data_IF_869118040010
#
_entry.id   IF_869118040010
#
_cell.length_a   1.000
_cell.length_b   1.000
_cell.length_c   1.000
_cell.angle_alpha   90.00
_cell.angle_beta   90.00
_cell.angle_gamma   90.00
#
_symmetry.space_group_name_H-M   'P 1'
#
loop_
_entity.id
_entity.type
_entity.pdbx_description
1 polymer ?
#
# COMPACT_ATOMS: atom_id res chain seq x y z
N UNK A 1 9.74 -12.15 -14.45
CA UNK A 1 9.21 -13.49 -13.95
C UNK A 1 10.09 -13.85 -12.89
N UNK A 2 9.65 -14.00 -11.51
CA UNK A 2 10.26 -14.33 -10.62
C UNK A 2 9.91 -16.14 -10.41
N UNK A 3 11.00 -16.47 -10.10
CA UNK A 3 10.98 -18.13 -9.89
C UNK A 3 10.87 -18.31 -8.55
N UNK A 4 9.65 -19.07 -8.46
CA UNK A 4 9.59 -19.39 -6.89
C UNK A 4 9.83 -21.10 -6.44
N UNK A 5 11.13 -20.54 -6.03
CA UNK A 5 11.38 -21.81 -5.60
C UNK A 5 11.17 -22.09 -4.21
N UNK A 6 9.53 -22.15 -4.03
CA UNK A 6 9.72 -22.88 -2.38
C UNK A 6 10.05 -24.52 -2.39
N UNK A 7 10.89 -24.81 -1.47
CA UNK A 7 11.33 -25.81 -0.81
C UNK A 7 10.06 -26.67 -0.03
N UNK A 8 9.48 -27.92 -1.20
CA UNK A 8 8.59 -28.44 -0.88
C UNK A 8 9.00 -29.59 0.71
N UNK A 9 8.65 -29.47 1.82
CA UNK A 9 9.13 -30.20 2.52
C UNK A 9 7.94 -31.00 2.43
N UNK A 10 8.35 -32.90 2.18
CA UNK A 10 6.86 -33.52 2.24
C UNK A 10 6.23 -33.76 3.10
N UNK A 11 4.99 -33.39 2.31
CA UNK A 11 3.80 -33.99 3.37
C UNK A 11 3.38 -35.53 2.66
N UNK A 12 3.18 -36.46 3.35
CA UNK A 12 2.48 -37.76 2.86
C UNK A 12 1.14 -37.89 2.23
N UNK A 13 1.19 -38.55 0.80
CA UNK A 13 0.09 -39.05 0.18
C UNK A 13 -0.84 -38.19 -0.37
N UNK A 14 -0.23 -37.37 -1.35
CA UNK A 14 -1.04 -36.73 -2.16
C UNK A 14 -1.84 -37.61 -3.45
N UNK A 15 -3.12 -37.42 -3.39
CA UNK A 15 -3.94 -37.57 -4.59
C UNK A 15 -3.48 -37.08 -5.55
N UNK A 16 -2.38 -37.37 -6.74
CA UNK A 16 -1.92 -36.90 -8.00
C UNK A 16 -2.88 -36.43 -8.91
N UNK A 17 -4.45 -36.78 -8.68
CA UNK A 17 -5.48 -36.41 -9.46
C UNK A 17 -5.94 -35.14 -9.48
N UNK A 18 -6.02 -34.22 -7.98
CA UNK A 18 -6.29 -32.90 -7.50
C UNK A 18 -5.72 -31.86 -8.10
N UNK A 19 -6.14 -30.83 -8.68
CA UNK A 19 -5.27 -29.03 -9.24
C UNK A 19 -5.58 -29.05 -7.57
N UNK A 20 -4.05 -28.04 -7.88
CA UNK A 20 -4.05 -26.99 -7.04
C UNK A 20 -5.31 -26.22 -5.96
N UNK A 21 -6.22 -25.89 -6.96
CA UNK A 21 -7.69 -25.38 -6.97
C UNK A 21 -8.34 -26.47 -6.11
N UNK A 22 -8.38 -27.45 -6.46
CA UNK A 22 -9.10 -28.55 -5.73
C UNK A 22 -8.64 -29.02 -4.30
N UNK A 23 -7.52 -28.85 -4.19
CA UNK A 23 -6.96 -29.40 -2.83
C UNK A 23 -6.99 -27.83 -1.88
N UNK A 24 -6.86 -26.73 -2.40
CA UNK A 24 -7.62 -25.75 -1.51
C UNK A 24 -8.88 -25.49 -1.25
N UNK A 25 -10.34 -25.79 -2.01
CA UNK A 25 -11.16 -25.75 -1.73
C UNK A 25 -11.62 -26.68 -0.55
N UNK A 26 -11.01 -27.97 -0.14
CA UNK A 26 -11.48 -28.98 0.87
C UNK A 26 -10.51 -28.42 1.90
N UNK A 27 -9.80 -27.43 2.28
CA UNK A 27 -9.24 -26.94 3.34
C UNK A 27 -10.07 -25.92 4.20
N UNK A 28 -10.48 -25.86 5.37
CA UNK A 28 -11.25 -24.26 6.21
C UNK A 28 -10.49 -23.32 5.40
N UNK A 29 -10.82 -22.58 4.62
CA UNK A 29 -9.97 -21.16 4.56
C UNK A 29 -10.17 -20.45 5.33
N UNK A 30 -8.79 -19.68 5.73
CA UNK A 30 -8.97 -18.65 6.85
C UNK A 30 -9.71 -16.99 5.83
N UNK A 31 -10.18 -16.64 6.72
CA UNK A 31 -10.76 -15.29 6.21
C UNK A 31 -9.87 -14.18 6.39
N UNK A 32 -10.40 -13.08 5.38
CA UNK A 32 -9.14 -12.21 5.61
C UNK A 32 -10.38 -10.86 5.44
N UNK A 33 -10.34 -9.89 6.20
CA UNK A 33 -11.03 -8.78 5.74
C UNK A 33 -10.33 -7.94 5.30
N UNK A 34 -10.51 -7.35 4.02
CA UNK A 34 -9.88 -6.32 3.44
C UNK A 34 -11.36 -4.60 3.27
N UNK A 35 -10.19 -3.44 4.23
CA UNK A 35 -11.32 -2.43 4.25
C UNK A 35 -10.69 -1.70 3.42
N UNK A 36 -11.21 -0.44 2.67
CA UNK A 36 -10.89 0.27 1.31
C UNK A 36 -10.52 -0.21 -0.06
N UNK A 37 -11.39 -1.45 0.10
CA UNK A 37 -11.65 -2.03 -1.31
C UNK A 37 -11.58 -1.85 -2.39
N UNK A 38 -12.48 -0.50 -3.05
CA UNK A 38 -12.45 0.37 -3.84
C UNK A 38 -11.03 1.29 -3.80
N UNK A 39 -10.21 1.69 -2.87
CA UNK A 39 -8.78 2.21 -3.18
C UNK A 39 -8.23 1.28 -4.12
N UNK A 40 -6.88 2.50 -4.88
CA UNK A 40 -5.77 1.74 -5.54
C UNK A 40 -5.28 0.21 -4.72
N UNK A 41 -5.00 -0.14 -3.65
CA UNK A 41 -4.42 -1.20 -3.04
C UNK A 41 -5.18 -1.92 -3.15
N UNK A 42 -6.77 -1.67 -2.16
CA UNK A 42 -7.58 -3.01 -1.84
C UNK A 42 -8.17 -3.54 -3.25
N UNK A 43 -8.19 -2.74 -4.48
CA UNK A 43 -8.42 -3.47 -5.92
C UNK A 43 -7.52 -4.12 -6.34
N UNK A 44 -6.28 -3.87 -5.78
CA UNK A 44 -5.17 -4.50 -6.65
C UNK A 44 -5.11 -6.33 -5.54
N UNK A 45 -5.38 -6.04 -4.63
CA UNK A 45 -4.99 -7.04 -3.37
C UNK A 45 -6.31 -8.14 -4.09
N UNK A 46 -7.29 -7.91 -4.69
CA UNK A 46 -8.60 -8.35 -5.19
C UNK A 46 -8.25 -9.11 -6.10
N UNK A 47 -7.64 -8.36 -7.47
CA UNK A 47 -7.33 -9.20 -8.93
C UNK A 47 -5.72 -9.92 -8.18
N UNK A 48 -5.18 -9.54 -7.38
CA UNK A 48 -4.09 -10.56 -7.38
C UNK A 48 -4.42 -11.62 -6.47
N UNK A 49 -5.58 -11.76 -5.51
CA UNK A 49 -6.39 -12.79 -4.89
C UNK A 49 -6.97 -13.71 -5.90
N UNK A 50 -7.72 -12.82 -7.11
CA UNK A 50 -7.92 -13.93 -8.15
C UNK A 50 -7.69 -14.20 -9.17
N UNK A 51 -6.16 -13.83 -9.44
CA UNK A 51 -5.29 -14.75 -10.12
C UNK A 51 -4.50 -15.39 -9.90
N UNK A 52 -3.97 -15.65 -8.21
CA UNK A 52 -3.06 -16.32 -7.63
C UNK A 52 -3.98 -17.09 -6.48
N UNK A 53 -5.17 -18.06 -6.98
CA UNK A 53 -5.80 -19.13 -5.82
C UNK A 53 -5.07 -19.11 -4.57
N UNK A 54 -5.61 -19.25 -3.51
CA UNK A 54 -4.71 -19.53 -2.12
C UNK A 54 -5.77 -19.73 -1.03
N UNK A 55 -5.02 -20.37 -0.09
CA UNK A 55 -6.21 -20.88 1.19
C UNK A 55 -6.86 -20.10 1.81
N UNK A 56 -7.07 -18.82 1.38
CA UNK A 56 -7.62 -17.51 2.11
C UNK A 56 -8.79 -17.01 1.13
N UNK A 57 -10.07 -16.72 1.98
CA UNK A 57 -10.89 -15.79 1.74
C UNK A 57 -11.44 -15.07 1.82
N UNK A 58 -11.13 -14.19 0.90
CA UNK A 58 -11.14 -12.44 0.83
C UNK A 58 -12.23 -12.31 1.36
N UNK A 59 -12.90 -11.37 1.91
CA UNK A 59 -13.98 -10.23 2.06
C UNK A 59 -13.77 -9.14 2.04
N UNK A 60 -14.11 -8.05 1.02
CA UNK A 60 -13.56 -7.05 0.93
C UNK A 60 -15.16 -5.60 1.21
N UNK A 61 -14.36 -4.70 1.61
CA UNK A 61 -15.59 -3.91 2.22
C UNK A 61 -15.27 -2.65 1.88
N UNK A 62 -16.18 -1.47 1.00
CA UNK A 62 -15.40 -0.42 1.13
C UNK A 62 -16.04 0.64 2.52
N UNK A 63 -16.19 1.88 2.57
CA UNK A 63 -17.01 2.69 3.06
C UNK A 63 -18.31 2.47 3.21
N UNK A 64 -18.89 2.27 2.42
CA UNK A 64 -20.34 2.29 2.53
C UNK A 64 -20.84 0.97 3.24
N UNK A 65 -20.18 -0.15 3.25
CA UNK A 65 -20.18 -1.25 3.15
C UNK A 65 -20.01 -1.79 4.86
N UNK A 66 -18.62 -1.16 5.41
CA UNK A 66 -18.22 -0.89 6.35
C UNK A 66 -17.55 0.49 6.82
N UNK A 67 -18.27 1.08 7.47
CA UNK A 67 -17.36 2.52 7.74
C UNK A 67 -16.63 2.25 8.85
N UNK A 68 -15.53 1.99 9.04
CA UNK A 68 -14.31 1.96 9.95
C UNK A 68 -14.45 3.05 11.49
N UNK A 69 -14.94 4.07 10.81
CA UNK A 69 -14.77 5.45 12.12
C UNK A 69 -16.21 4.79 12.91
N UNK A 70 -16.98 3.76 12.78
CA UNK A 70 -17.90 3.50 13.75
C UNK A 70 -17.53 1.87 14.65
N UNK A 71 -17.22 2.02 15.52
CA UNK A 71 -16.70 0.87 16.40
C UNK A 71 -17.35 -0.24 16.19
N UNK A 72 -18.85 -0.08 16.77
CA UNK A 72 -19.62 -1.43 17.08
C UNK A 72 -19.97 -1.67 15.57
N UNK A 73 -19.82 -1.30 14.40
CA UNK A 73 -20.29 -1.47 13.56
C UNK A 73 -19.20 -2.75 12.74
N UNK A 74 -17.85 -1.90 12.77
CA UNK A 74 -16.92 -2.74 13.07
C UNK A 74 -16.60 -4.45 13.82
N UNK A 75 -16.78 -4.04 14.97
CA UNK A 75 -17.10 -5.01 15.92
C UNK A 75 -17.75 -6.24 15.60
N UNK A 76 -19.21 -5.79 15.50
CA UNK A 76 -20.73 -6.54 14.41
C UNK A 76 -20.12 -7.29 13.62
N UNK A 77 -19.33 -6.87 12.54
CA UNK A 77 -18.79 -7.51 11.17
C UNK A 77 -17.85 -8.26 11.59
N UNK A 78 -16.82 -8.36 12.12
CA UNK A 78 -15.62 -8.97 12.50
C UNK A 78 -16.43 -9.93 13.69
N UNK A 79 -17.07 -10.32 14.29
CA UNK A 79 -17.64 -10.75 15.31
C UNK A 79 -18.19 -11.94 14.06
N UNK A 80 -19.26 -11.71 13.44
CA UNK A 80 -20.42 -12.05 12.44
C UNK A 80 -19.38 -13.18 11.56
N UNK A 81 -18.37 -12.45 10.92
CA UNK A 81 -17.70 -12.92 9.89
C UNK A 81 -16.36 -13.71 10.17
N UNK A 82 -15.92 -13.69 12.01
CA UNK A 82 -14.71 -14.26 12.28
C UNK A 82 -13.55 -14.64 11.43
N UNK A 83 -12.97 -13.55 11.39
CA UNK A 83 -11.70 -13.07 10.76
C UNK A 83 -10.76 -13.54 11.32
N UNK A 84 -9.35 -14.19 10.42
CA UNK A 84 -8.33 -14.71 10.90
C UNK A 84 -7.18 -13.18 10.75
N UNK A 85 -7.19 -12.74 9.62
CA UNK A 85 -6.77 -11.04 9.23
C UNK A 85 -7.05 -10.34 8.77
N UNK A 86 -7.00 -9.13 9.16
CA UNK A 86 -7.28 -7.87 9.39
C UNK A 86 -6.70 -6.37 8.27
N UNK A 87 -6.92 -6.43 6.49
CA UNK A 87 -5.94 -5.65 6.19
C UNK A 87 -6.36 -3.76 6.09
N UNK A 88 -6.44 -3.75 6.67
CA UNK A 88 -6.66 -2.01 6.71
C UNK A 88 -5.81 -1.03 5.44
N UNK A 89 -6.93 -0.82 4.08
CA UNK A 89 -6.13 -0.29 3.16
C UNK A 89 -7.06 1.22 3.30
N UNK A 90 -8.08 1.06 3.90
CA UNK A 90 -9.09 2.76 4.15
C UNK A 90 -8.47 3.48 4.56
N UNK A 91 -8.46 4.68 4.23
CA UNK A 91 -7.46 5.83 4.04
C UNK A 91 -8.12 7.20 3.44
N UNK A 92 -8.24 8.19 4.17
CA UNK A 92 -8.29 9.33 3.68
C UNK A 92 -7.23 10.11 3.04
N UNK A 93 -7.15 9.65 2.19
CA UNK A 93 -5.41 10.17 0.75
C UNK A 93 -5.38 12.09 0.14
N UNK A 94 -6.40 12.50 0.54
CA UNK A 94 -6.59 13.77 0.10
C UNK A 94 -5.81 14.70 0.99
N UNK A 95 -4.49 14.97 0.34
CA UNK A 95 -3.53 15.06 1.83
C UNK A 95 -3.36 16.67 1.62
N UNK A 96 -4.06 17.27 0.68
CA UNK A 96 -4.17 18.91 0.76
C UNK A 96 -5.55 19.37 1.40
N UNK A 97 -6.42 18.50 1.43
CA UNK A 97 -7.74 18.29 1.67
C UNK A 97 -7.58 18.30 3.34
N UNK A 98 -7.10 17.53 3.47
CA UNK A 98 -6.37 17.18 5.06
C UNK A 98 -6.12 18.45 6.07
N UNK A 99 -5.73 19.21 5.44
CA UNK A 99 -5.32 20.67 6.06
C UNK A 99 -6.78 21.43 6.52
N UNK A 100 -7.68 21.37 5.89
CA UNK A 100 -9.17 21.83 6.06
C UNK A 100 -9.71 20.76 6.75
N UNK A 101 -10.17 20.15 6.02
CA UNK A 101 -11.07 18.85 6.10
C UNK A 101 -9.99 17.96 7.83
N UNK A 102 -9.49 18.41 8.72
CA UNK A 102 -8.99 17.84 9.81
C UNK A 102 -9.49 16.69 10.18
N UNK A 103 -11.09 17.06 10.65
CA UNK A 103 -11.64 16.07 11.81
C UNK A 103 -12.31 14.76 10.63
N UNK A 104 -12.73 14.74 9.34
CA UNK A 104 -12.51 13.87 8.67
C UNK A 104 -11.12 12.88 8.29
N UNK A 105 -10.28 13.73 8.33
CA UNK A 105 -8.84 13.28 8.55
C UNK A 105 -8.39 12.19 9.35
N UNK A 106 -9.37 13.00 10.32
CA UNK A 106 -8.57 11.87 11.95
C UNK A 106 -9.33 11.00 12.03
N UNK A 107 -11.13 11.31 11.83
CA UNK A 107 -11.55 10.16 12.26
C UNK A 107 -11.39 9.11 11.14
N UNK A 108 -10.86 8.81 9.79
CA UNK A 108 -10.57 7.64 8.94
C UNK A 108 -9.27 7.52 9.15
N UNK A 109 -8.30 8.58 9.62
CA UNK A 109 -6.67 7.83 9.27
C UNK A 109 -6.47 7.53 10.37
N UNK A 110 -6.84 8.04 11.76
CA UNK A 110 -6.60 7.88 13.01
C UNK A 110 -7.46 6.78 13.87
N UNK A 111 -8.64 7.43 14.44
CA UNK A 111 -9.58 6.47 14.97
C UNK A 111 -10.26 5.20 14.03
N UNK A 112 -10.83 5.39 13.10
CA UNK A 112 -10.78 4.10 12.22
C UNK A 112 -9.74 2.96 12.16
N UNK A 113 -8.27 3.57 12.27
CA UNK A 113 -7.40 2.44 12.20
C UNK A 113 -7.49 1.89 13.66
N UNK A 114 -7.75 2.99 14.60
CA UNK A 114 -7.43 2.51 16.30
C UNK A 114 -9.00 1.63 16.70
N UNK A 115 -9.98 1.80 16.07
CA UNK A 115 -11.41 1.16 15.93
C UNK A 115 -10.76 -0.39 15.39
N UNK A 116 -9.96 -0.73 14.11
CA UNK A 116 -9.83 -1.52 14.08
C UNK A 116 -8.62 -2.81 14.84
N UNK A 117 -7.62 -2.01 15.31
CA UNK A 117 -6.90 -2.11 16.34
C UNK A 117 -7.14 -2.83 17.53
N UNK A 118 -8.44 -2.38 18.26
CA UNK A 118 -9.67 -2.73 19.36
C UNK A 118 -10.39 -3.73 18.96
N UNK A 119 -10.61 -3.79 18.13
CA UNK A 119 -11.26 -4.91 17.22
C UNK A 119 -10.55 -5.91 17.34
N UNK A 120 -9.34 -6.06 16.45
CA UNK A 120 -8.32 -7.35 15.83
C UNK A 120 -7.60 -7.66 17.41
N UNK A 121 -7.34 -6.76 18.70
CA UNK A 121 -7.21 -7.38 20.09
C UNK A 121 -8.11 -8.36 20.48
N UNK A 122 -9.47 -7.75 20.37
CA UNK A 122 -10.93 -8.19 21.32
C UNK A 122 -10.93 -9.21 20.34
N UNK A 123 -10.92 -9.60 19.05
CA UNK A 123 -11.06 -11.11 18.69
C UNK A 123 -9.77 -11.84 17.99
N UNK A 124 -8.55 -11.34 18.57
CA UNK A 124 -7.52 -12.02 17.87
C UNK A 124 -7.17 -12.26 16.97
N UNK A 125 -7.37 -11.15 15.93
CA UNK A 125 -7.03 -11.12 14.45
C UNK A 125 -5.75 -10.54 14.32
N UNK A 126 -5.25 -11.01 13.39
CA UNK A 126 -3.51 -10.44 12.32
C UNK A 126 -4.28 -9.38 12.02
N UNK A 127 -3.46 -8.08 12.23
CA UNK A 127 -3.80 -6.62 11.38
C UNK A 127 -2.29 -5.95 10.78
N UNK A 128 -3.03 -6.27 9.64
CA UNK A 128 -1.83 -5.46 8.80
C UNK A 128 -2.64 -4.00 8.16
N UNK A 129 -1.96 -2.94 8.70
CA UNK A 129 -2.21 -1.56 8.66
C UNK A 129 -0.94 -0.86 7.86
N UNK A 130 -1.54 -0.61 6.86
CA UNK A 130 -1.30 0.60 5.74
C UNK A 130 -1.08 2.05 6.31
N UNK A 131 0.46 2.54 5.90
CA UNK A 131 0.39 3.97 6.78
C UNK A 131 1.50 4.35 5.73
N UNK A 132 2.60 5.44 5.86
CA UNK A 132 2.82 6.24 4.79
C UNK A 132 4.21 6.73 5.47
N UNK A 133 4.96 7.25 4.14
CA UNK A 133 6.17 7.70 4.16
C UNK A 133 5.90 9.31 4.64
N UNK A 134 4.95 10.08 4.89
CA UNK A 134 4.81 11.54 5.25
C UNK A 134 4.43 11.30 6.98
N UNK A 135 5.06 10.39 7.47
CA UNK A 135 5.51 10.31 8.94
C UNK A 135 6.61 11.11 9.81
N UNK A 136 7.46 11.15 8.58
CA UNK A 136 8.76 11.82 8.22
C UNK A 136 8.78 13.26 8.34
N UNK A 137 10.01 13.85 8.30
CA UNK A 137 9.91 15.39 8.01
C UNK A 137 10.76 15.65 6.35
N UNK A 138 10.94 14.77 6.28
CA UNK A 138 11.97 15.34 4.83
C UNK A 138 13.51 15.31 4.98
N UNK A 139 14.28 15.49 5.82
CA UNK A 139 15.38 16.17 6.76
C UNK A 139 16.39 14.98 6.51
N UNK A 140 16.04 13.98 5.94
CA UNK A 140 17.30 12.72 6.03
C UNK A 140 18.20 12.61 5.01
N UNK A 141 19.23 11.98 4.96
CA UNK A 141 19.93 11.60 3.81
C UNK A 141 21.39 10.48 4.33
N UNK A 142 21.07 9.27 4.35
CA UNK A 142 20.20 8.14 3.89
C UNK A 142 18.39 7.82 3.53
N UNK A 143 18.52 6.96 2.99
CA UNK A 143 16.66 6.44 3.09
C UNK A 143 16.63 6.39 4.50
N UNK A 144 14.98 6.68 4.75
CA UNK A 144 14.61 6.05 6.35
C UNK A 144 14.44 5.13 6.34
N UNK A 145 15.01 4.80 7.76
CA UNK A 145 14.67 3.32 8.18
C UNK A 145 13.86 3.24 9.01
N UNK A 146 12.75 1.77 9.43
CA UNK A 146 11.83 2.02 10.18
C UNK A 146 11.84 2.92 11.71
N UNK A 147 12.96 2.38 12.44
CA UNK A 147 13.51 3.44 13.38
C UNK A 147 14.18 4.99 13.68
N UNK A 148 14.02 5.38 12.16
CA UNK A 148 14.18 6.71 11.96
C UNK A 148 13.26 7.64 12.54
N UNK A 149 13.83 8.61 13.35
CA UNK A 149 12.73 9.61 13.75
C UNK A 149 11.79 10.31 13.64
N UNK A 150 10.76 9.69 13.63
CA UNK A 150 9.33 10.36 13.14
C UNK A 150 8.93 11.27 13.47
N UNK A 151 8.48 12.97 12.52
CA UNK A 151 8.02 14.40 12.58
C UNK A 151 7.60 14.46 11.59
N UNK A 152 5.98 14.29 11.41
CA UNK A 152 5.32 14.54 10.21
C UNK A 152 4.90 16.06 10.27
N UNK A 153 4.82 16.49 8.97
CA UNK A 153 5.02 18.06 8.75
C UNK A 153 3.14 18.47 9.01
N UNK A 154 2.61 17.81 7.84
CA UNK A 154 0.96 17.91 7.30
C UNK A 154 0.32 17.25 8.50
N UNK A 155 -1.49 17.68 8.46
CA UNK A 155 -2.33 16.92 9.43
C UNK A 155 -2.49 15.45 8.79
N UNK A 156 -2.37 15.03 7.32
CA UNK A 156 -2.49 13.72 7.23
C UNK A 156 -1.27 12.46 7.81
N UNK A 157 0.10 13.36 7.70
CA UNK A 157 0.97 12.39 8.14
C UNK A 157 0.58 12.25 9.88
N UNK A 158 0.48 13.44 10.69
CA UNK A 158 0.29 13.56 11.68
C UNK A 158 -0.50 12.67 12.56
N UNK A 159 -1.98 12.53 11.66
CA UNK A 159 -3.24 11.11 11.65
C UNK A 159 -2.52 10.08 11.62
N UNK A 160 -2.06 9.78 10.74
CA UNK A 160 -1.06 8.44 10.54
C UNK A 160 -0.19 7.85 11.24
N UNK A 161 0.38 8.53 11.23
CA UNK A 161 1.58 8.58 12.93
C UNK A 161 0.59 8.47 14.24
N UNK A 162 -0.34 8.85 14.75
CA UNK A 162 -1.63 8.58 15.73
C UNK A 162 -1.77 7.19 15.85
N UNK A 163 -2.08 6.97 14.42
CA UNK A 163 -2.61 5.38 13.72
C UNK A 163 -1.58 4.09 14.05
N UNK A 164 -0.58 4.50 13.77
CA UNK A 164 0.60 3.72 14.09
C UNK A 164 1.05 3.28 15.38
N UNK A 165 0.99 4.74 16.04
CA UNK A 165 0.83 4.29 17.57
C UNK A 165 -0.24 3.90 18.69
N UNK A 166 -1.32 4.12 18.04
CA UNK A 166 -2.49 3.36 18.50
C UNK A 166 -2.50 2.07 18.12
N UNK A 167 -1.77 1.56 17.03
CA UNK A 167 -2.62 0.12 16.46
C UNK A 167 -0.99 -0.86 17.06
N UNK A 168 0.12 -0.17 17.35
CA UNK A 168 1.08 -1.08 18.07
C UNK A 168 0.81 -0.79 20.20
N UNK A 169 -0.02 0.25 20.06
CA UNK A 169 -0.36 0.04 21.56
C UNK A 169 -1.58 -0.84 21.71
N UNK A 170 -2.59 -1.05 21.16
CA UNK A 170 -3.65 -1.97 21.47
C UNK A 170 -3.38 -3.20 20.63
N UNK A 171 -2.84 -3.58 19.75
CA UNK A 171 -2.83 -4.33 19.21
C UNK A 171 -1.07 -4.48 18.43
N UNK A 172 -0.55 -5.24 19.60
CA UNK A 172 0.56 -5.09 19.67
C UNK A 172 1.20 -5.95 18.80
N UNK A 173 0.55 -7.23 18.39
CA UNK A 173 1.20 -8.16 17.13
C UNK A 173 0.60 -7.70 15.90
N UNK A 174 0.63 -6.52 15.58
CA UNK A 174 0.52 -6.14 14.12
C UNK A 174 1.04 -6.07 13.25
N UNK A 175 0.89 -5.68 12.09
CA UNK A 175 2.05 -5.12 11.04
C UNK A 175 1.64 -4.14 10.32
N UNK A 176 2.39 -3.13 10.59
CA UNK A 176 2.50 -1.78 9.78
C UNK A 176 3.49 -1.40 8.36
N UNK A 177 2.95 -1.48 7.35
CA UNK A 177 3.40 -1.30 6.43
C UNK A 177 3.32 0.07 6.12
N UNK A 178 4.35 1.03 5.61
CA UNK A 178 4.46 2.28 5.60
C UNK A 178 5.14 2.42 4.11
N UNK A 179 4.43 2.80 3.12
CA UNK A 179 4.48 2.99 1.81
C UNK A 179 4.13 4.44 1.16
N UNK A 180 5.03 5.13 0.03
CA UNK A 180 5.10 6.36 -0.73
C UNK A 180 4.61 5.93 -2.45
N UNK A 181 3.78 7.46 -2.69
CA UNK A 181 3.68 7.57 -3.71
C UNK A 181 2.95 6.27 -5.07
N UNK A 182 1.66 6.21 -4.09
CA UNK A 182 0.98 4.61 -4.85
C UNK A 182 0.04 5.11 -6.40
N UNK A 183 0.53 4.19 -7.26
CA UNK A 183 -0.21 4.16 -8.65
C UNK A 183 -0.66 2.95 -9.00
N UNK A 184 -1.91 2.78 -9.70
CA UNK A 184 -1.84 1.87 -10.04
C UNK A 184 -3.75 1.80 -11.45
N UNK A 185 -4.29 1.27 -12.05
CA UNK A 185 -4.84 0.91 -12.80
C UNK A 185 -6.03 2.00 -12.32
N UNK A 186 -6.22 1.70 -11.18
CA UNK A 186 -7.87 2.14 -9.95
C UNK A 186 -7.76 3.80 -9.92
N UNK A 187 -8.93 4.50 -9.49
CA UNK A 187 -8.74 5.82 -9.17
C UNK A 187 -8.26 6.87 -9.74
N UNK A 188 -7.74 7.97 -9.37
CA UNK A 188 -6.92 8.97 -9.60
C UNK A 188 -5.55 8.50 -9.09
N UNK A 189 -4.35 8.86 -9.81
CA UNK A 189 -3.32 9.15 -9.43
C UNK A 189 -2.47 9.57 -10.31
N UNK A 190 -1.11 9.58 -9.38
CA UNK A 190 0.04 10.87 -10.59
C UNK A 190 0.16 10.24 -12.13
N UNK A 191 0.41 8.59 -12.30
CA UNK A 191 0.67 8.31 -13.63
C UNK A 191 -0.34 8.96 -14.77
N UNK A 192 -1.44 8.01 -14.28
CA UNK A 192 -2.78 8.78 -15.03
C UNK A 192 -2.88 10.08 -15.41
N UNK A 193 -2.72 10.85 -14.40
CA UNK A 193 -2.68 12.44 -13.95
C UNK A 193 -1.70 12.97 -15.13
N UNK A 194 -0.37 12.58 -15.54
CA UNK A 194 0.66 12.98 -16.07
C UNK A 194 -0.08 12.69 -17.86
N UNK A 195 -0.21 11.10 -17.91
CA UNK A 195 -0.81 10.59 -19.00
C UNK A 195 -2.04 11.88 -20.10
N UNK A 196 -3.06 11.99 -19.26
CA UNK A 196 -3.63 13.26 -19.02
C UNK A 196 -3.18 14.18 -19.46
N UNK A 197 -2.22 15.29 -18.63
CA UNK A 197 -1.37 16.37 -19.17
C UNK A 197 -1.44 16.49 -20.02
N UNK A 198 0.02 15.37 -20.02
CA UNK A 198 1.04 15.20 -21.77
C UNK A 198 -0.39 15.41 -23.24
N UNK A 199 -1.30 14.72 -23.02
CA UNK A 199 -2.48 14.71 -23.90
C UNK A 199 -2.90 15.85 -24.14
N UNK A 200 -3.04 16.58 -23.06
CA UNK A 200 -4.15 17.69 -23.15
C UNK A 200 -3.27 19.25 -23.32
N UNK A 201 -1.94 19.50 -22.97
CA UNK A 201 -1.02 20.66 -23.10
C UNK A 201 0.14 20.27 -23.98
N UNK A 202 0.58 21.29 -23.98
CA UNK A 202 2.15 21.60 -25.38
C UNK A 202 3.07 21.75 -23.93
N UNK A 203 2.81 22.13 -22.84
CA UNK A 203 3.52 22.46 -21.66
C UNK A 203 2.90 22.33 -20.10
N UNK A 204 3.34 21.99 -19.18
CA UNK A 204 3.30 21.95 -17.79
C UNK A 204 4.71 21.71 -16.65
N UNK A 205 4.38 22.52 -15.93
CA UNK A 205 5.67 22.46 -14.55
C UNK A 205 5.39 21.69 -13.61
N UNK A 206 6.72 20.54 -13.20
CA UNK A 206 6.11 19.80 -11.98
C UNK A 206 7.53 19.88 -11.12
N UNK A 207 7.38 19.67 -9.73
CA UNK A 207 8.30 19.62 -8.55
C UNK A 207 9.43 19.05 -9.02
N UNK A 208 10.35 19.50 -8.95
CA UNK A 208 11.87 18.41 -9.14
C UNK A 208 12.84 18.14 -8.04
N UNK A 209 12.45 18.99 -6.86
CA UNK A 209 13.18 18.69 -5.19
C UNK A 209 12.71 18.21 -4.34
N UNK A 210 11.30 17.42 -4.95
CA UNK A 210 10.92 16.41 -3.63
C UNK A 210 11.23 14.62 -4.80
N UNK A 211 11.99 14.10 -3.48
CA UNK A 211 12.73 13.01 -3.39
C UNK A 211 11.72 11.78 -2.74
N UNK A 212 11.62 10.46 -3.40
CA UNK A 212 11.11 9.97 -3.27
C UNK A 212 10.97 8.40 -3.97
N UNK A 213 10.01 7.18 -3.81
CA UNK A 213 10.18 6.23 -4.40
C UNK A 213 8.39 6.20 -5.02
N UNK A 214 8.23 6.00 -6.12
CA UNK A 214 7.02 5.52 -6.64
C UNK A 214 6.67 3.99 -6.07
N UNK A 215 5.14 3.61 -5.89
CA UNK A 215 5.00 2.27 -5.43
C UNK A 215 3.66 1.54 -6.44
N UNK A 216 3.83 0.89 -7.14
CA UNK A 216 3.24 0.23 -7.98
C UNK A 216 1.98 -0.89 -6.80
N UNK A 217 0.98 -0.23 -6.59
CA UNK A 217 -0.17 -0.71 -5.65
C UNK A 217 -0.22 -2.64 -6.17
N UNK A 218 0.18 -3.07 -7.24
CA UNK A 218 0.02 -4.67 -7.44
C UNK A 218 1.75 -5.18 -6.20
N UNK A 219 2.66 -4.47 -6.84
CA UNK A 219 3.67 -4.94 -5.89
C UNK A 219 4.24 -5.14 -4.66
N UNK A 220 2.91 -3.95 -4.11
CA UNK A 220 2.55 -3.93 -2.39
C UNK A 220 2.10 -5.01 -2.30
N UNK A 221 0.50 -5.32 -3.07
CA UNK A 221 -0.38 -6.37 -2.77
C UNK A 221 0.27 -7.40 -2.82
N UNK A 222 1.09 -7.74 -4.06
CA UNK A 222 1.87 -9.50 -4.12
C UNK A 222 2.68 -9.46 -2.34
N UNK A 223 3.51 -8.46 -2.29
CA UNK A 223 4.10 -8.17 -0.91
C UNK A 223 3.14 -9.17 0.31
N UNK A 224 2.05 -8.19 0.38
CA UNK A 224 0.62 -8.21 1.72
C UNK A 224 0.40 -9.77 1.49
N UNK A 225 0.10 -10.41 0.01
CA UNK A 225 -0.33 -11.67 0.33
C UNK A 225 1.02 -12.97 1.05
N UNK A 226 2.23 -12.52 0.18
CA UNK A 226 3.03 -13.69 0.58
C UNK A 226 3.61 -13.07 2.13
N UNK A 227 2.70 -11.80 2.54
CA UNK A 227 3.29 -11.90 4.01
C UNK A 227 2.18 -12.79 4.67
N UNK A 228 1.26 -13.21 4.67
CA UNK A 228 -0.10 -13.82 4.53
C UNK A 228 0.00 -14.98 4.50
N UNK A 229 0.93 -15.76 3.08
CA UNK A 229 1.55 -17.37 2.90
C UNK A 229 2.70 -17.40 4.14
N UNK A 230 3.63 -16.24 4.61
CA UNK A 230 4.58 -17.02 5.55
C UNK A 230 3.72 -16.83 7.03
N UNK A 231 2.91 -15.81 7.02
CA UNK A 231 2.52 -16.20 8.71
C UNK A 231 1.89 -17.75 8.75
N UNK A 232 0.98 -18.43 7.80
CA UNK A 232 0.71 -19.86 7.17
C UNK A 232 1.75 -20.79 7.61
N UNK A 233 2.99 -20.50 6.85
CA UNK A 233 4.16 -21.07 7.31
C UNK A 233 4.35 -20.98 9.00
N UNK A 234 3.90 -20.88 10.07
CA UNK A 234 4.14 -20.58 11.48
C UNK A 234 4.90 -19.36 11.99
N UNK A 235 5.43 -18.55 11.28
CA UNK A 235 6.06 -16.94 11.77
C UNK A 235 4.77 -15.74 11.05
N UNK A 236 4.43 -15.15 12.34
CA UNK A 236 3.66 -14.17 12.00
C UNK A 236 5.12 -13.05 12.44
N UNK A 237 5.60 -12.01 11.10
CA UNK A 237 6.60 -11.25 12.15
C UNK A 237 6.50 -10.04 12.11
N UNK A 238 5.14 -9.64 13.46
CA UNK A 238 4.84 -8.36 13.69
C UNK A 238 6.16 -7.30 13.64
N UNK A 239 5.44 -6.01 13.34
CA UNK A 239 5.80 -4.69 13.55
C UNK A 239 6.23 -3.85 12.25
N UNK A 240 7.08 -2.38 12.15
CA UNK A 240 6.62 -1.71 11.53
C UNK A 240 7.95 -2.13 10.22
N UNK A 241 7.41 -1.71 9.00
CA UNK A 241 8.02 -2.51 8.25
C UNK A 241 7.84 -1.33 6.88
N UNK A 242 9.05 -0.91 5.54
CA UNK A 242 8.90 -0.11 4.92
C UNK A 242 8.94 -0.54 3.28
N UNK A 243 7.66 -0.39 2.67
CA UNK A 243 7.93 -0.72 1.29
C UNK A 243 7.59 0.13 0.04
N UNK A 244 8.51 0.13 -0.72
CA UNK A 244 8.23 0.95 -1.93
C UNK A 244 8.64 0.04 -3.01
N UNK A 245 8.52 0.34 -4.48
CA UNK A 245 9.51 -0.20 -5.56
C UNK A 245 11.25 -0.09 -5.15
N UNK A 246 12.15 -0.46 -5.64
CA UNK A 246 13.57 -0.08 -5.82
C UNK A 246 13.83 1.03 -6.42
N UNK A 247 15.05 2.02 -5.55
CA UNK A 247 15.09 2.73 -6.60
C UNK A 247 14.94 4.63 -5.61
N UNK A 248 15.04 5.23 -6.63
CA UNK A 248 14.65 6.90 -6.03
C UNK A 248 14.34 7.76 -7.45
N UNK A 249 13.30 8.58 -6.80
CA UNK A 249 13.47 9.51 -8.56
C UNK A 249 12.52 10.94 -7.48
N UNK A 250 12.44 11.86 -8.51
CA UNK A 250 11.67 13.10 -8.00
C UNK A 250 10.29 12.70 -9.07
N UNK A 251 9.62 13.72 -8.72
CA UNK A 251 8.06 13.61 -9.47
C UNK A 251 8.52 14.19 -10.86
N UNK A 252 9.23 15.26 -10.72
CA UNK A 252 9.85 15.33 -12.32
C UNK A 252 10.41 14.00 -12.90
N UNK A 253 11.44 13.61 -12.58
CA UNK A 253 11.98 12.32 -13.26
C UNK A 253 10.69 11.20 -13.05
N UNK A 254 10.39 11.65 -12.48
CA UNK A 254 9.16 10.27 -12.85
C UNK A 254 7.90 10.40 -13.88
N UNK A 255 7.93 11.65 -14.37
CA UNK A 255 6.84 12.16 -15.25
C UNK A 255 7.38 12.02 -16.34
N UNK A 256 8.96 12.19 -16.60
CA UNK A 256 9.59 12.29 -17.78
C UNK A 256 9.95 11.05 -18.13
N UNK A 257 10.21 9.90 -16.92
CA UNK A 257 10.30 8.24 -17.49
C UNK A 257 8.85 7.52 -17.74
N UNK A 258 7.19 8.48 -17.13
CA UNK A 258 6.12 8.47 -17.61
C UNK A 258 5.78 8.61 -19.68
N UNK A 259 6.56 9.58 -19.66
CA UNK A 259 6.58 10.20 -21.00
C UNK A 259 7.34 9.31 -21.91
N UNK A 260 8.67 8.90 -21.50
CA UNK A 260 9.51 8.42 -22.31
C UNK A 260 8.79 7.00 -22.77
N UNK A 261 8.07 6.06 -21.58
CA UNK A 261 7.94 4.77 -21.83
C UNK A 261 6.44 5.00 -22.46
N UNK A 262 5.52 5.98 -22.26
CA UNK A 262 4.49 6.05 -23.44
C UNK A 262 4.67 6.89 -24.62
N UNK A 263 5.94 6.94 -24.56
CA UNK A 263 6.02 7.36 -26.50
C UNK A 263 5.17 9.08 -26.61
N UNK A 264 4.90 9.74 -25.78
CA UNK A 264 4.70 10.98 -25.87
C UNK A 264 5.72 12.24 -25.89
N UNK A 265 6.03 12.67 -27.12
CA UNK A 265 6.50 13.78 -27.92
C UNK A 265 6.09 15.07 -27.76
N UNK A 266 5.20 15.33 -27.70
CA UNK A 266 4.21 17.01 -28.07
C UNK A 266 4.01 17.35 -26.85
N UNK A 267 4.60 17.28 -25.82
CA UNK A 267 4.55 18.03 -24.43
C UNK A 267 5.57 18.09 -23.92
N UNK A 268 6.19 19.78 -23.63
CA UNK A 268 7.35 19.93 -22.97
C UNK A 268 7.37 19.97 -21.17
N UNK A 269 8.15 18.79 -20.43
CA UNK A 269 7.41 19.27 -18.95
C UNK A 269 8.96 20.02 -18.51
N UNK A 270 8.31 21.31 -17.30
CA UNK A 270 9.68 22.06 -17.17
C UNK A 270 9.79 21.56 -15.46
N UNK A 271 10.88 21.55 -15.04
CA UNK A 271 11.16 21.62 -13.47
C UNK A 271 11.17 22.49 -12.96
N UNK A 272 10.35 22.84 -12.08
CA UNK A 272 9.89 24.00 -10.74
C UNK A 272 10.62 23.40 -9.02
N UNK A 273 11.00 24.09 -8.73
CA UNK A 273 11.26 24.02 -7.24
C UNK A 273 9.52 23.99 -6.26
N UNK A 274 9.52 23.34 -5.29
CA UNK A 274 8.58 23.20 -4.55
C UNK A 274 7.82 24.59 -3.77
N UNK A 275 9.33 25.37 -3.55
CA UNK A 275 8.31 26.96 -3.25
C UNK A 275 7.86 27.83 -4.16
N UNK A 276 7.68 27.51 -5.60
CA UNK A 276 7.32 28.03 -6.55
C UNK A 276 5.97 27.27 -6.50
N UNK A 277 5.33 26.08 -6.47
CA UNK A 277 4.58 25.11 -6.20
C UNK A 277 3.55 24.71 -5.08
N UNK A 278 2.85 26.41 -4.83
CA UNK A 278 2.43 26.32 -3.16
C UNK A 278 1.22 25.31 -3.14
N UNK A 279 1.38 24.66 -2.29
CA UNK A 279 0.38 23.29 -2.00
C UNK A 279 -0.21 23.78 -0.14
N UNK A 280 -1.19 23.05 0.35
CA UNK A 280 -1.88 23.43 1.56
C UNK A 280 -1.16 22.72 2.14
N UNK A 281 -0.89 21.49 2.14
CA UNK A 281 0.07 20.66 2.74
C UNK A 281 1.79 20.84 3.19
N UNK A 282 2.34 20.72 3.80
CA UNK A 282 3.59 21.14 4.07
C UNK A 282 3.71 19.47 2.93
N UNK A 283 5.11 18.90 1.96
CA UNK A 283 5.68 17.99 1.76
C UNK A 283 6.99 17.72 1.98
N UNK A 284 7.48 16.95 2.49
CA UNK A 284 8.53 16.53 3.18
C UNK A 284 9.72 16.61 1.52
N UNK A 285 10.90 16.88 1.82
CA UNK A 285 11.52 17.12 0.28
C UNK A 285 12.42 15.57 0.32
N UNK A 286 12.51 14.91 0.76
CA UNK A 286 13.40 13.46 1.13
C UNK A 286 12.16 12.69 1.64
N UNK A 287 12.07 11.45 0.75
CA UNK A 287 10.93 10.38 1.70
C UNK A 287 11.11 8.91 1.24
N UNK A 288 12.53 8.97 0.46
CA UNK A 288 13.34 7.50 0.50
C UNK A 288 12.85 6.81 1.55
N UNK A 289 12.42 5.64 1.72
CA UNK A 289 12.44 4.38 2.10
C UNK A 289 13.43 3.17 2.11
N UNK A 290 14.10 3.19 3.11
CA UNK A 290 14.66 2.12 3.42
C UNK A 290 13.97 -0.05 3.31
N UNK A 291 14.17 -0.32 2.57
CA UNK A 291 13.20 -1.33 2.59
C UNK A 291 14.11 -3.13 2.40
N UNK A 292 15.03 -2.91 2.99
CA UNK A 292 15.87 -3.87 3.67
C UNK A 292 15.53 -4.89 4.64
N UNK A 293 14.71 -4.38 5.70
CA UNK A 293 14.37 -5.10 6.62
C UNK A 293 13.00 -6.07 6.06
N UNK A 294 11.75 -5.73 5.28
CA UNK A 294 10.62 -6.47 4.95
C UNK A 294 11.21 -7.50 3.66
N UNK A 295 12.09 -6.91 3.12
CA UNK A 295 12.48 -8.19 2.33
C UNK A 295 13.58 -9.24 2.75
N UNK A 296 14.61 -9.08 3.46
CA UNK A 296 15.45 -9.83 4.82
C UNK A 296 14.09 -10.72 5.79
N UNK A 297 12.98 -10.07 6.38
CA UNK A 297 12.28 -10.77 6.98
C UNK A 297 11.18 -11.73 6.28
N UNK A 298 10.88 -11.25 4.70
CA UNK A 298 9.96 -12.06 4.01
C UNK A 298 10.56 -12.72 2.98
N UNK A 299 11.52 -12.58 2.56
CA UNK A 299 12.34 -13.07 1.49
C UNK A 299 11.71 -13.36 0.52
N UNK A 300 11.27 -12.07 0.12
CA UNK A 300 11.59 -11.31 -1.40
C UNK A 300 11.76 -10.41 -2.06
N UNK A 301 12.22 -10.48 -3.20
CA UNK A 301 12.50 -9.21 -3.87
C UNK A 301 11.90 -8.36 -4.57
N UNK A 302 11.88 -6.65 -3.93
CA UNK A 302 11.23 -5.45 -5.08
C UNK A 302 11.73 -5.43 -5.90
N UNK A 303 10.99 -5.34 -7.05
CA UNK A 303 11.27 -4.80 -8.57
C UNK A 303 11.28 -3.52 -8.53
N UNK A 304 12.55 -3.03 -9.49
CA UNK A 304 12.93 -1.42 -9.41
C UNK A 304 11.74 -0.66 -10.03
N UNK A 305 11.50 0.66 -9.58
CA UNK A 305 10.56 1.43 -9.91
C UNK A 305 9.92 1.35 -11.58
N UNK A 306 11.10 1.57 -11.96
CA UNK A 306 10.81 1.64 -14.24
C UNK A 306 10.55 0.09 -14.47
N UNK A 307 10.70 -0.65 -13.72
CA UNK A 307 10.13 -2.09 -14.28
C UNK A 307 9.03 -2.21 -13.93
N UNK A 308 8.39 -1.71 -12.86
CA UNK A 308 7.17 -2.02 -12.41
C UNK A 308 6.35 -0.92 -13.13
N UNK A 309 6.60 0.44 -13.28
CA UNK A 309 6.33 1.22 -14.36
C UNK A 309 5.43 0.68 -15.76
N UNK A 310 6.65 0.64 -16.28
CA UNK A 310 6.73 -0.01 -17.40
C UNK A 310 5.46 -1.26 -17.94
N UNK A 311 5.86 -2.13 -17.13
CA UNK A 311 4.91 -2.95 -16.81
C UNK A 311 3.25 -3.20 -16.91
N UNK A 312 3.22 -1.60 -15.44
CA UNK A 312 1.66 -1.04 -15.87
C UNK A 312 1.52 -0.62 -16.69
N UNK A 313 2.75 0.05 -17.52
CA UNK A 313 1.88 1.07 -18.81
C UNK A 313 1.75 -0.03 -20.03
N UNK A 314 2.60 -0.99 -20.28
CA UNK A 314 2.25 -1.99 -20.98
C UNK A 314 0.50 -2.48 -20.41
N UNK A 315 0.21 -3.47 -19.68
CA UNK A 315 -1.00 -3.57 -19.44
C UNK A 315 -2.17 -2.08 -19.50
N UNK A 316 -1.85 -1.31 -19.18
CA UNK A 316 -2.70 -0.14 -19.72
C UNK A 316 -3.11 0.55 -21.06
N UNK A 317 -2.06 -0.11 -21.58
CA UNK A 317 -2.12 0.13 -23.85
C UNK A 317 -2.17 -1.03 -24.09
N UNK A 318 -2.41 -2.00 -23.11
CA UNK A 318 -2.82 -3.67 -23.64
C UNK A 318 -4.41 -3.38 -23.85
N UNK A 319 -5.35 -3.48 -22.65
CA UNK A 319 -6.38 -3.36 -22.45
C UNK A 319 -7.64 -2.17 -23.00
N UNK A 320 -6.24 -1.64 -24.46
CA UNK A 320 -7.14 -0.83 -25.60
C UNK A 320 -7.39 -1.74 -26.30
#
# INVERSE_FOLDING_TARGET
MAIYTGSSKHLGGTDETKTKEQYYYGLVQKKVLVTGATGQLGSELKDFANEHPSMFQYIYTSSVDLDITHLDAVRNFVKEHSFEYIINCAAYTMVDLCETDVDVCNSVNHLGAENLAKVAAEFNCKLIHISTDYVFDGNATPPYREDSRVNPLSVYGKAKLRAEKAVMSIAPNSIIIRTAWLYSSYKVNFVKTMLRLMSEREEFSIVSDQHGTPTHARDLAEAITIILDNAEGGEWKKGIYHFSNLGETTWFGFAEKIKELSNIDGCELKPIDSKDYPTAAIRPLYTVLDKSKIQDTFHFTIPHWEVSLERFLNKLHGDK
#
